data_IF_962661596867
#
_entry.id   IF_962661596867
#
_cell.length_a   1.000
_cell.length_b   1.000
_cell.length_c   1.000
_cell.angle_alpha   90.00
_cell.angle_beta   90.00
_cell.angle_gamma   90.00
#
_symmetry.space_group_name_H-M   'P 1'
#
loop_
_entity.id
_entity.type
_entity.pdbx_description
1 polymer ?
#
# COMPACT_ATOMS: atom_id res chain seq x y z
N UNK A 1 17.12 -5.49 22.38
CA UNK A 1 18.18 -4.28 21.10
C UNK A 1 16.89 -4.24 20.29
N UNK A 2 17.05 -3.15 19.61
CA UNK A 2 15.88 -2.83 18.06
C UNK A 2 17.15 -2.25 17.05
N UNK A 3 16.03 -2.36 15.97
CA UNK A 3 16.36 -2.00 14.78
C UNK A 3 16.84 0.12 14.76
N UNK A 4 17.45 0.33 14.20
CA UNK A 4 18.05 1.28 14.04
C UNK A 4 17.18 2.26 12.74
N UNK A 5 16.90 1.27 12.15
CA UNK A 5 16.33 2.29 10.84
C UNK A 5 15.26 0.61 10.06
N UNK A 6 14.10 0.98 9.69
CA UNK A 6 12.85 -0.04 9.22
C UNK A 6 13.05 0.22 7.67
N UNK A 7 13.21 -0.67 7.15
CA UNK A 7 13.13 -0.32 5.32
C UNK A 7 12.44 -1.40 4.77
N UNK A 8 11.31 -1.32 4.58
CA UNK A 8 9.49 -2.55 4.02
C UNK A 8 9.48 -2.14 2.39
N UNK A 9 9.02 -3.18 2.30
CA UNK A 9 8.27 -3.54 0.72
C UNK A 9 7.65 -4.29 1.14
N UNK A 10 7.22 -4.79 0.22
CA UNK A 10 6.70 -6.31 -0.44
C UNK A 10 4.43 -5.89 -0.84
N UNK A 11 4.23 -4.86 -0.62
CA UNK A 11 2.78 -3.99 -0.86
C UNK A 11 2.84 -3.34 -2.49
N UNK A 12 3.82 -4.15 -3.07
CA UNK A 12 3.65 -3.26 -4.50
C UNK A 12 3.51 -1.97 -5.14
N UNK A 13 3.33 -1.11 -4.18
CA UNK A 13 3.00 -0.04 -3.74
C UNK A 13 3.90 1.41 -3.03
N UNK A 14 4.14 2.96 -3.31
CA UNK A 14 4.51 3.43 -2.18
C UNK A 14 3.78 3.51 -1.39
N UNK A 15 4.35 3.91 0.01
CA UNK A 15 3.84 3.80 1.57
C UNK A 15 4.49 4.83 1.96
N UNK A 16 4.14 5.32 2.96
CA UNK A 16 4.26 6.41 4.05
C UNK A 16 5.14 6.23 4.61
N UNK A 17 5.97 7.04 5.25
CA UNK A 17 6.80 6.44 6.60
C UNK A 17 6.43 7.08 8.15
N UNK A 18 7.00 6.84 9.33
CA UNK A 18 6.99 7.19 10.53
C UNK A 18 8.59 7.12 11.03
N UNK A 19 8.85 8.41 12.09
CA UNK A 19 9.84 7.95 12.97
C UNK A 19 9.48 7.66 13.73
N UNK A 20 9.90 6.72 14.93
CA UNK A 20 9.64 5.67 16.12
C UNK A 20 11.01 5.90 16.72
N UNK A 21 11.01 7.00 17.87
CA UNK A 21 11.68 7.40 18.76
C UNK A 21 13.35 7.31 18.12
N UNK A 22 13.28 8.64 17.50
CA UNK A 22 14.41 9.14 16.21
C UNK A 22 14.56 7.88 15.49
N UNK A 23 14.24 7.19 14.86
CA UNK A 23 14.90 5.94 14.24
C UNK A 23 13.38 5.64 12.84
N UNK A 24 13.68 5.74 11.57
CA UNK A 24 13.15 5.99 10.26
C UNK A 24 12.81 4.69 10.19
N UNK A 25 10.96 4.37 9.76
CA UNK A 25 10.29 2.92 9.29
C UNK A 25 9.62 3.37 8.13
N UNK A 26 10.12 2.93 6.99
CA UNK A 26 9.87 3.00 5.72
C UNK A 26 8.91 2.16 5.36
N UNK A 27 7.30 2.40 5.14
CA UNK A 27 6.38 1.09 5.76
C UNK A 27 6.56 0.15 4.05
N UNK A 28 6.92 1.03 2.57
CA UNK A 28 7.29 0.19 1.47
C UNK A 28 7.53 1.45 0.34
N UNK A 29 8.31 1.39 -0.16
CA UNK A 29 9.36 1.55 -1.07
C UNK A 29 8.58 1.90 -2.58
N UNK A 30 7.65 0.64 -3.03
CA UNK A 30 7.24 0.52 -4.12
C UNK A 30 8.29 -0.78 -4.86
N UNK A 31 7.75 -0.86 -5.95
CA UNK A 31 8.43 -2.09 -6.88
C UNK A 31 9.68 -0.91 -7.31
N UNK A 32 10.38 -1.35 -7.42
CA UNK A 32 11.92 -1.42 -7.93
C UNK A 32 11.80 -1.36 -9.97
N UNK A 33 11.79 -2.72 -10.46
CA UNK A 33 11.79 -2.51 -11.72
C UNK A 33 10.72 -4.19 -11.91
N UNK A 34 9.49 -4.31 -12.16
CA UNK A 34 9.16 -5.08 -11.60
C UNK A 34 7.96 -5.23 -13.20
N UNK A 35 8.35 -6.34 -14.59
CA UNK A 35 7.82 -6.55 -15.45
C UNK A 35 6.02 -7.07 -14.84
N UNK A 36 4.95 -6.33 -14.97
CA UNK A 36 3.58 -6.78 -15.55
C UNK A 36 2.52 -6.58 -16.52
N UNK A 37 2.18 -8.17 -17.27
CA UNK A 37 1.62 -7.54 -18.80
C UNK A 37 0.27 -7.34 -18.49
N UNK A 38 -0.14 -6.97 -16.92
CA UNK A 38 -1.65 -7.14 -17.00
C UNK A 38 -2.08 -5.78 -16.70
N UNK A 39 -1.20 -4.78 -16.39
CA UNK A 39 -1.60 -3.50 -16.04
C UNK A 39 -0.91 -2.56 -16.99
N UNK A 40 -1.86 -1.72 -17.46
CA UNK A 40 -1.75 -1.33 -18.88
C UNK A 40 -1.65 0.47 -18.74
N UNK A 41 -2.46 0.65 -17.31
CA UNK A 41 -2.31 2.51 -16.97
C UNK A 41 -0.75 2.83 -16.53
N UNK A 42 -0.19 3.46 -16.53
CA UNK A 42 1.01 3.44 -15.98
C UNK A 42 1.32 4.92 -15.24
N UNK A 43 -0.46 5.04 -14.30
CA UNK A 43 -0.78 5.79 -13.71
C UNK A 43 -1.38 5.28 -12.28
N UNK A 44 -0.87 3.22 -12.35
CA UNK A 44 -1.22 2.59 -11.59
C UNK A 44 -0.16 2.67 -10.65
N UNK A 45 -0.48 3.03 -9.35
CA UNK A 45 0.66 2.65 -8.08
C UNK A 45 1.94 1.48 -8.24
N UNK A 46 1.45 0.66 -8.88
CA UNK A 46 2.63 -0.30 -9.06
C UNK A 46 3.89 0.30 -9.92
N UNK A 47 3.38 1.21 -10.65
CA UNK A 47 4.64 1.90 -11.75
C UNK A 47 5.23 2.98 -11.00
N UNK A 48 5.30 3.36 -9.38
CA UNK A 48 5.82 4.18 -8.67
C UNK A 48 6.59 3.75 -7.41
N UNK A 49 7.94 4.20 -6.90
CA UNK A 49 8.59 3.84 -5.82
C UNK A 49 9.26 5.37 -5.59
N UNK A 50 10.17 5.18 -4.62
CA UNK A 50 11.11 5.73 -4.47
C UNK A 50 12.11 4.95 -3.80
N UNK A 51 13.15 5.79 -4.29
CA UNK A 51 14.88 4.95 -3.40
C UNK A 51 14.66 5.83 -1.85
N UNK A 52 15.17 5.28 -0.80
CA UNK A 52 15.58 5.59 0.29
C UNK A 52 16.73 6.07 0.70
N UNK A 53 17.23 7.32 0.92
CA UNK A 53 18.86 7.36 1.20
C UNK A 53 19.05 7.99 2.22
N UNK A 54 19.95 6.77 3.36
CA UNK A 54 19.91 7.23 4.72
C UNK A 54 21.26 7.65 5.02
N UNK A 55 21.41 8.71 6.07
CA UNK A 55 22.75 9.43 6.03
C UNK A 55 22.35 8.54 8.22
N UNK A 56 23.77 7.89 7.97
CA UNK A 56 24.22 7.14 9.62
C UNK A 56 25.84 7.72 9.99
N UNK A 57 24.90 8.35 11.47
CA UNK A 57 26.11 9.21 11.45
C UNK A 57 25.95 8.35 13.35
N UNK A 58 27.06 8.43 14.18
CA UNK A 58 26.72 7.63 15.78
C UNK A 58 26.13 8.17 16.47
N UNK A 59 24.87 9.32 15.63
CA UNK A 59 23.96 10.11 16.93
C UNK A 59 22.77 10.30 16.26
N UNK A 60 22.54 9.85 14.96
CA UNK A 60 21.31 10.12 14.21
C UNK A 60 21.43 9.35 13.21
N UNK A 61 20.63 8.72 12.89
CA UNK A 61 20.02 8.38 11.41
C UNK A 61 18.99 9.58 10.94
N UNK A 62 19.08 10.20 9.43
CA UNK A 62 18.20 10.68 8.65
C UNK A 62 17.96 9.61 7.19
N UNK A 63 17.22 10.52 6.81
CA UNK A 63 16.46 9.72 5.69
C UNK A 63 16.33 10.93 4.77
N UNK A 64 16.22 10.63 3.14
CA UNK A 64 15.93 11.20 2.13
C UNK A 64 15.19 10.22 1.17
N UNK A 65 13.74 10.81 0.03
CA UNK A 65 13.28 9.85 -0.62
C UNK A 65 13.54 10.45 -2.02
N UNK A 66 14.03 9.57 -3.47
CA UNK A 66 14.50 10.30 -4.09
C UNK A 66 13.21 9.04 -4.94
N UNK A 67 11.95 9.72 -5.55
CA UNK A 67 10.49 8.96 -6.32
C UNK A 67 11.06 8.86 -7.55
N UNK A 68 10.34 8.12 -8.21
CA UNK A 68 10.82 7.70 -9.75
C UNK A 68 9.55 6.93 -9.92
N UNK A 69 9.15 6.65 -11.17
CA UNK A 69 8.42 5.84 -12.29
C UNK A 69 9.34 4.89 -13.56
N UNK A 70 9.14 3.45 -13.13
CA UNK A 70 9.40 2.52 -14.22
C UNK A 70 8.07 2.36 -15.68
N UNK A 71 8.70 1.99 -16.27
CA UNK A 71 7.95 2.23 -17.61
C UNK A 71 7.08 0.41 -17.85
N UNK A 72 6.31 0.52 -18.37
CA UNK A 72 5.44 -0.57 -18.54
C UNK A 72 5.98 -1.71 -18.83
N UNK A 73 7.03 -1.50 -19.89
CA UNK A 73 7.34 -2.65 -20.22
C UNK A 73 8.22 -3.50 -19.08
N UNK A 74 8.87 -2.60 -17.52
CA UNK A 74 9.52 -2.68 -16.83
C UNK A 74 11.32 -2.65 -17.31
N UNK A 75 11.56 -1.93 -18.30
CA UNK A 75 12.89 -1.78 -18.50
C UNK A 75 13.65 -0.84 -18.82
N UNK A 76 13.17 0.84 -17.84
CA UNK A 76 13.91 1.72 -17.74
C UNK A 76 12.51 2.25 -16.38
N UNK A 77 13.64 3.38 -15.42
CA UNK A 77 13.52 4.26 -14.37
C UNK A 77 13.61 5.40 -14.59
N UNK A 78 12.64 6.37 -14.60
CA UNK A 78 12.82 7.77 -14.46
C UNK A 78 13.15 8.34 -13.18
N UNK A 79 13.60 8.64 -12.62
CA UNK A 79 13.89 9.53 -11.81
C UNK A 79 12.98 10.93 -11.97
N UNK A 80 12.05 11.49 -10.68
CA UNK A 80 11.39 12.64 -10.91
C UNK A 80 12.37 13.75 -10.29
N UNK A 81 12.18 14.79 -11.32
CA UNK A 81 13.09 16.54 -10.56
C UNK A 81 11.94 17.56 -10.65
N UNK A 82 12.09 18.81 -10.13
CA UNK A 82 11.24 19.61 -10.35
C UNK A 82 10.03 19.72 -9.57
N UNK A 83 8.99 19.88 -10.76
CA UNK A 83 7.25 19.69 -9.95
C UNK A 83 7.06 18.40 -9.88
N UNK A 84 7.23 17.55 -10.62
CA UNK A 84 6.99 16.61 -10.05
C UNK A 84 7.24 15.00 -9.05
N UNK A 85 8.78 15.64 -8.69
CA UNK A 85 9.43 15.79 -7.60
C UNK A 85 8.77 15.94 -5.99
N UNK A 86 8.55 17.14 -6.27
CA UNK A 86 7.28 18.00 -5.24
C UNK A 86 6.16 17.61 -4.96
N UNK A 87 5.31 17.08 -6.39
CA UNK A 87 4.67 16.46 -6.16
C UNK A 87 4.40 15.09 -5.45
N UNK A 88 5.19 14.10 -5.59
CA UNK A 88 5.17 13.34 -5.51
C UNK A 88 6.05 12.79 -3.96
N UNK A 89 6.68 13.92 -3.06
CA UNK A 89 7.11 14.36 -2.23
C UNK A 89 5.55 14.58 -1.07
N UNK A 90 4.72 15.28 -1.56
CA UNK A 90 3.20 15.64 -1.05
C UNK A 90 2.80 14.76 -0.70
N UNK A 91 2.74 13.69 -2.30
CA UNK A 91 1.92 12.35 -1.93
C UNK A 91 2.32 11.88 -0.91
N UNK A 92 3.59 11.28 -0.67
CA UNK A 92 4.07 10.21 0.55
C UNK A 92 3.88 10.79 1.53
N UNK A 93 4.06 12.33 1.43
CA UNK A 93 4.36 12.70 2.78
C UNK A 93 2.76 12.84 3.47
N UNK A 94 1.31 13.10 2.34
CA UNK A 94 -0.24 12.97 3.05
C UNK A 94 -0.20 11.61 3.53
N UNK A 95 0.85 10.48 2.82
CA UNK A 95 0.43 9.15 3.40
C UNK A 95 0.98 8.92 4.66
N UNK A 96 2.23 9.47 4.80
CA UNK A 96 2.37 9.63 6.41
C UNK A 96 1.86 10.16 7.29
N UNK A 97 1.36 11.36 6.90
CA UNK A 97 0.24 11.70 8.32
C UNK A 97 -0.87 11.20 8.05
N UNK A 98 -1.16 10.26 7.29
CA UNK A 98 -2.74 9.11 7.83
C UNK A 98 -2.20 8.16 8.30
N UNK A 99 -1.17 7.46 8.22
CA UNK A 99 -0.63 6.58 8.80
C UNK A 99 0.04 7.03 10.31
N UNK A 100 0.09 7.94 10.74
CA UNK A 100 0.35 8.83 11.97
C UNK A 100 -0.84 9.03 12.88
N UNK A 101 -1.87 9.08 11.94
CA UNK A 101 -3.20 9.37 12.43
C UNK A 101 -4.40 7.84 12.41
N UNK A 102 -3.94 7.04 13.68
CA UNK A 102 -5.01 5.61 13.70
C UNK A 102 -6.46 5.72 13.49
N UNK A 103 -7.10 6.84 13.54
CA UNK A 103 -8.51 7.11 13.71
C UNK A 103 -8.86 6.93 12.07
N UNK A 104 -8.18 7.70 11.35
CA UNK A 104 -8.07 7.97 10.12
C UNK A 104 -8.39 6.77 8.93
N UNK A 105 -6.48 6.35 9.17
CA UNK A 105 -6.15 5.02 8.75
C UNK A 105 -7.13 3.52 9.31
N UNK A 106 -7.69 3.77 10.26
CA UNK A 106 -9.23 2.68 10.33
C UNK A 106 -10.26 3.22 9.22
N UNK A 107 -10.43 4.64 8.94
CA UNK A 107 -11.35 4.55 8.06
C UNK A 107 -10.84 4.43 6.75
N UNK A 108 -10.02 4.70 6.14
CA UNK A 108 -9.19 4.83 5.45
C UNK A 108 -8.94 2.85 4.73
N UNK A 109 -8.84 2.02 5.78
CA UNK A 109 -9.04 0.70 5.97
C UNK A 109 -10.41 -0.35 5.50
N UNK A 110 -11.10 0.38 6.07
CA UNK A 110 -12.52 0.53 6.07
C UNK A 110 -12.88 0.57 4.41
N UNK A 111 -12.52 1.68 3.87
CA UNK A 111 -13.04 1.96 3.02
C UNK A 111 -12.35 1.01 1.75
N UNK A 112 -11.03 1.03 1.63
CA UNK A 112 -9.84 0.00 0.50
C UNK A 112 -10.89 -1.50 1.05
N UNK A 113 -10.85 -1.95 2.12
CA UNK A 113 -11.60 -3.35 2.49
C UNK A 113 -12.91 -3.43 1.54
N UNK A 114 -13.75 -2.40 1.52
CA UNK A 114 -14.99 -2.76 0.62
C UNK A 114 -14.55 -2.78 -0.99
N UNK A 115 -13.63 -2.06 -1.24
CA UNK A 115 -13.19 -1.86 -2.35
C UNK A 115 -12.55 -3.05 -3.19
N UNK A 116 -11.95 -3.76 -2.57
CA UNK A 116 -11.43 -4.94 -2.65
C UNK A 116 -11.60 -6.41 -2.05
N UNK A 117 -13.10 -6.50 -2.49
CA UNK A 117 -14.14 -7.41 -1.49
C UNK A 117 -13.67 -8.84 -2.55
N UNK A 118 -12.94 -9.40 -1.59
CA UNK A 118 -12.86 -11.02 -2.72
C UNK A 118 -13.06 -12.23 -1.41
N UNK A 119 -14.01 -12.07 -0.44
CA UNK A 119 -14.89 -12.93 0.53
C UNK A 119 -15.76 -13.50 -0.61
N UNK A 120 -16.76 -12.47 -1.08
CA UNK A 120 -18.25 -13.16 -1.95
C UNK A 120 -17.96 -14.47 -3.27
N UNK A 121 -16.62 -14.63 -3.04
CA UNK A 121 -16.10 -15.56 -4.16
C UNK A 121 -15.49 -16.58 -3.12
N UNK A 122 -15.82 -16.88 -1.74
CA UNK A 122 -14.96 -17.68 -0.87
C UNK A 122 -15.94 -19.33 -1.47
N UNK A 123 -17.46 -18.47 -1.05
CA UNK A 123 -18.30 -20.13 -1.40
C UNK A 123 -18.58 -20.84 -2.41
N UNK A 124 -18.53 -19.72 -3.61
CA UNK A 124 -18.09 -20.71 -5.00
C UNK A 124 -17.02 -21.23 -5.29
N UNK A 125 -16.04 -20.58 -4.58
CA UNK A 125 -14.81 -22.12 -4.71
C UNK A 125 -14.15 -22.41 -3.76
N UNK A 126 -15.01 -22.58 -2.80
CA UNK A 126 -15.43 -23.39 -1.73
C UNK A 126 -16.16 -24.88 -2.54
N UNK A 127 -17.46 -24.64 -3.14
CA UNK A 127 -18.24 -25.45 -3.35
C UNK A 127 -17.98 -26.04 -5.13
N UNK A 128 -16.67 -25.19 -5.35
CA UNK A 128 -16.08 -26.02 -7.01
C UNK A 128 -14.65 -26.36 -6.33
N UNK A 129 -14.54 -27.39 -5.80
CA UNK A 129 -13.32 -27.44 -5.26
C UNK A 129 -12.36 -28.05 -6.26
N UNK A 130 -11.71 -27.67 -6.92
CA UNK A 130 -10.46 -28.12 -7.39
C UNK A 130 -9.13 -27.42 -7.35
N UNK A 131 -8.16 -28.51 -7.07
CA UNK A 131 -6.94 -28.53 -6.29
C UNK A 131 -6.29 -27.17 -6.48
N UNK A 132 -6.58 -26.55 -7.23
CA UNK A 132 -5.73 -24.77 -7.59
C UNK A 132 -6.92 -24.19 -6.69
N UNK A 133 -8.05 -24.04 -6.58
CA UNK A 133 -8.67 -23.65 -5.87
C UNK A 133 -8.95 -23.40 -4.15
N UNK A 134 -8.46 -24.40 -3.88
CA UNK A 134 -8.31 -24.81 -2.69
C UNK A 134 -7.11 -24.42 -2.41
N UNK A 135 -5.97 -24.90 -2.68
CA UNK A 135 -4.28 -23.84 -2.60
C UNK A 135 -4.55 -22.31 -2.19
N UNK A 136 -5.46 -21.71 -3.42
CA UNK A 136 -5.43 -20.45 -2.90
C UNK A 136 -6.53 -20.11 -2.03
N UNK A 137 -7.05 -20.17 -2.08
CA UNK A 137 -8.25 -19.97 -0.81
C UNK A 137 -7.58 -20.35 0.87
N UNK A 138 -6.73 -21.58 0.79
CA UNK A 138 -5.81 -21.64 1.76
C UNK A 138 -4.73 -20.46 1.98
N UNK A 139 -4.22 -20.14 1.07
CA UNK A 139 -3.44 -18.92 0.93
C UNK A 139 -3.66 -17.95 1.38
N UNK A 140 -4.84 -17.13 1.54
CA UNK A 140 -5.37 -16.39 1.85
C UNK A 140 -5.85 -16.35 2.84
N UNK A 141 -6.60 -17.50 3.35
CA UNK A 141 -6.75 -17.40 4.97
C UNK A 141 -5.39 -18.03 5.95
N UNK A 142 -4.44 -17.83 5.46
CA UNK A 142 -3.41 -17.80 5.92
C UNK A 142 -2.72 -16.86 6.37
N UNK A 143 -2.91 -16.07 5.48
CA UNK A 143 -2.11 -14.16 5.32
C UNK A 143 -2.82 -13.59 6.31
N UNK A 144 -2.53 -13.20 7.14
CA UNK A 144 -2.50 -12.24 8.40
C UNK A 144 -3.42 -11.04 7.90
N UNK A 145 -3.13 -10.43 6.91
CA UNK A 145 -3.49 -9.39 5.82
C UNK A 145 -5.04 -9.92 5.62
N UNK A 146 -5.00 -10.93 4.79
CA UNK A 146 -6.79 -11.12 3.90
C UNK A 146 -7.57 -11.39 5.19
N UNK A 147 -7.00 -12.24 6.32
CA UNK A 147 -8.02 -12.23 7.65
C UNK A 147 -8.34 -11.01 8.48
N UNK A 148 -7.37 -9.74 8.03
CA UNK A 148 -7.55 -8.69 8.89
C UNK A 148 -8.97 -7.79 8.07
N UNK A 149 -8.30 -7.67 6.89
CA UNK A 149 -9.35 -7.48 5.85
C UNK A 149 -11.05 -8.48 6.01
N UNK A 150 -10.81 -9.70 6.23
CA UNK A 150 -12.12 -10.13 6.45
C UNK A 150 -12.50 -9.61 7.07
N UNK A 151 -12.25 -9.92 8.09
CA UNK A 151 -12.38 -9.26 9.61
C UNK A 151 -13.19 -7.88 10.10
N UNK A 152 -12.86 -7.06 9.05
CA UNK A 152 -13.37 -5.15 9.07
C UNK A 152 -14.48 -5.15 7.94
N UNK A 153 -14.46 -6.44 6.96
CA UNK A 153 -15.67 -6.21 6.08
C UNK A 153 -16.59 -6.64 6.94
N UNK A 154 -16.85 -8.18 7.27
CA UNK A 154 -17.81 -8.80 8.46
C UNK A 154 -18.19 -7.58 9.93
N UNK A 155 -17.31 -6.59 10.30
CA UNK A 155 -17.18 -5.99 10.87
C UNK A 155 -18.58 -4.34 10.66
N UNK A 156 -18.21 -4.33 9.24
CA UNK A 156 -19.06 -3.61 8.40
C UNK A 156 -20.12 -3.62 8.25
N UNK A 157 -20.01 -4.96 8.14
CA UNK A 157 -21.52 -5.62 7.71
C UNK A 157 -22.66 -5.73 8.99
N UNK A 158 -21.94 -6.17 9.85
CA UNK A 158 -22.75 -6.34 11.11
C UNK A 158 -22.90 -5.46 11.73
N UNK A 159 -22.44 -4.57 11.83
CA UNK A 159 -22.60 -2.92 12.77
C UNK A 159 -23.23 -1.95 11.29
N UNK A 160 -23.79 -2.17 10.21
CA UNK A 160 -24.72 -1.44 9.21
C UNK A 160 -24.40 -0.13 8.88
N UNK A 161 -22.41 -0.10 8.90
CA UNK A 161 -21.80 0.77 8.38
C UNK A 161 -20.94 1.03 6.81
N UNK A 162 -22.32 0.49 5.96
CA UNK A 162 -22.02 0.06 4.16
C UNK A 162 -22.41 1.38 4.02
N UNK A 163 -23.12 2.43 4.40
CA UNK A 163 -22.95 3.46 3.32
C UNK A 163 -22.71 5.17 4.23
N UNK A 164 -22.32 4.38 5.75
CA UNK A 164 -20.95 5.54 6.16
C UNK A 164 -19.41 5.08 5.47
N UNK A 165 -19.30 4.22 5.25
CA UNK A 165 -18.04 4.48 4.68
C UNK A 165 -17.84 3.99 2.93
N UNK A 166 -18.72 4.24 2.55
CA UNK A 166 -18.77 5.01 1.06
C UNK A 166 -18.02 5.95 0.92
N UNK A 167 -18.16 6.99 2.04
CA UNK A 167 -16.90 8.16 1.25
C UNK A 167 -15.48 8.01 1.60
N UNK A 168 -15.15 6.77 2.47
CA UNK A 168 -13.64 6.35 2.42
C UNK A 168 -13.42 5.46 1.54
N UNK A 169 -14.74 4.99 1.22
CA UNK A 169 -14.70 4.25 -0.75
C UNK A 169 -14.05 5.34 -1.91
N UNK A 170 -14.47 6.23 -1.60
CA UNK A 170 -13.99 6.89 -2.88
C UNK A 170 -12.78 7.58 -2.26
N UNK A 171 -12.28 7.95 -0.98
CA UNK A 171 -10.88 8.91 -0.92
C UNK A 171 -9.91 7.95 -0.91
N UNK A 172 -10.14 6.59 -0.66
CA UNK A 172 -9.43 5.51 -1.26
C UNK A 172 -9.07 5.31 -2.56
N UNK A 173 -9.86 5.57 -3.19
CA UNK A 173 -9.91 5.09 -4.71
C UNK A 173 -9.47 6.93 -5.33
N UNK A 174 -9.43 7.62 -4.46
CA UNK A 174 -8.64 9.14 -5.13
C UNK A 174 -7.15 9.16 -4.37
N UNK A 175 -7.39 8.30 -3.53
CA UNK A 175 -5.39 8.47 -2.90
C UNK A 175 -4.39 7.30 -3.50
N UNK A 176 -5.04 6.16 -4.14
CA UNK A 176 -4.41 5.30 -4.85
C UNK A 176 -4.24 5.71 -6.48
N UNK A 177 -4.50 7.11 -7.03
CA UNK A 177 -4.43 7.31 -8.18
C UNK A 177 -3.16 8.53 -8.07
N UNK A 178 -2.27 7.78 -8.90
CA UNK A 178 -0.41 8.77 -8.36
C UNK A 178 -0.95 10.21 -9.28
N UNK A 179 -0.14 11.04 -8.30
CA UNK A 179 -0.51 12.46 -8.98
C UNK A 179 0.60 13.21 -10.15
N UNK A 180 1.33 12.65 -10.55
CA UNK A 180 2.09 12.81 -11.85
C UNK A 180 1.67 11.41 -13.09
#
# INVERSE_FOLDING_TARGET
>A
MGADAVIAGHTHCPQGYETYNGKPIIYSMGNFLFKNTEKTDNKDSWYYGYFTILDINKSKISFDIVPYQFDIPGTKITVFDGKDKAEMNRYIDNLSEIIQNPSELKQYFKGWSLNHIWIPQLPENIYNLTNYNASGNYDLLKCEAHLSQAKQIFEILFNDEIDNTKTWQKKISELQKMPV
#
